data_IF_336601334761
#
_entry.id   IF_336601334761
#
_cell.length_a   1.000
_cell.length_b   1.000
_cell.length_c   1.000
_cell.angle_alpha   90.00
_cell.angle_beta   90.00
_cell.angle_gamma   90.00
#
_symmetry.space_group_name_H-M   'P 1'
#
loop_
_entity.id
_entity.type
_entity.pdbx_description
1 polymer ?
#
# COMPACT_ATOMS: atom_id res chain seq x y z
N UNK A 1 0.61 -14.24 27.34
CA UNK A 1 -0.75 -13.81 27.36
C UNK A 1 -0.54 -12.85 25.87
N UNK A 2 -1.03 -13.29 24.98
CA UNK A 2 -0.86 -12.79 23.46
C UNK A 2 -1.28 -11.23 23.54
N UNK A 3 -0.20 -10.30 23.38
CA UNK A 3 -0.79 -8.50 23.92
C UNK A 3 -1.89 -8.21 22.58
N UNK A 4 -2.94 -7.35 22.80
CA UNK A 4 -3.63 -7.19 21.96
C UNK A 4 -2.26 -6.19 20.79
N UNK A 5 -2.75 -6.44 19.36
CA UNK A 5 -2.28 -5.83 18.66
C UNK A 5 -2.34 -3.89 18.38
N UNK A 6 -0.97 -3.60 18.47
CA UNK A 6 -0.83 -2.47 17.84
C UNK A 6 -1.77 -1.26 17.19
N UNK A 7 -2.93 -0.30 17.83
CA UNK A 7 -3.36 0.59 17.38
C UNK A 7 -3.29 0.85 15.78
N UNK A 8 -2.29 1.03 15.17
CA UNK A 8 -1.93 1.21 13.78
C UNK A 8 -2.08 -0.12 12.75
N UNK A 9 -2.15 -1.05 13.38
CA UNK A 9 -2.64 -2.45 12.86
C UNK A 9 -3.78 -2.40 12.19
N UNK A 10 -5.00 -2.06 13.33
CA UNK A 10 -6.10 -1.81 12.59
C UNK A 10 -6.15 -0.49 11.99
N UNK A 11 -5.51 0.45 12.04
CA UNK A 11 -5.38 1.52 10.95
C UNK A 11 -4.59 0.94 9.27
N UNK A 12 -4.02 0.43 9.30
CA UNK A 12 -3.16 -0.39 8.23
C UNK A 12 -4.22 -1.57 7.77
N UNK A 13 -5.06 -1.93 8.33
CA UNK A 13 -5.99 -3.49 8.10
C UNK A 13 -7.60 -2.36 7.19
N UNK A 14 -7.40 -1.14 7.62
CA UNK A 14 -9.01 -0.36 7.51
C UNK A 14 -8.28 0.29 6.07
N UNK A 15 -7.34 0.74 5.87
CA UNK A 15 -6.47 1.02 4.71
C UNK A 15 -6.23 0.02 3.15
N UNK A 16 -6.36 -1.07 3.87
CA UNK A 16 -6.07 -2.12 2.72
C UNK A 16 -7.28 -2.53 2.59
N UNK A 17 -8.02 -2.56 3.37
CA UNK A 17 -9.32 -2.89 2.60
C UNK A 17 -10.36 -1.55 1.95
N UNK A 18 -9.91 -0.09 2.58
CA UNK A 18 -10.61 0.41 1.19
C UNK A 18 -10.28 0.29 -0.01
N UNK A 19 -8.48 0.17 -0.14
CA UNK A 19 -7.90 -0.53 -1.37
C UNK A 19 -8.43 -1.36 -2.07
N UNK A 20 -8.55 -2.13 -1.38
CA UNK A 20 -9.51 -3.28 -2.40
C UNK A 20 -10.56 -3.49 -2.50
N UNK A 21 -11.75 -2.35 -1.68
CA UNK A 21 -13.06 -1.90 -2.36
C UNK A 21 -12.95 -1.02 -3.39
N UNK A 22 -12.11 -0.19 -3.59
CA UNK A 22 -11.58 0.86 -4.59
C UNK A 22 -11.04 0.09 -6.17
N UNK A 23 -9.85 -1.28 -5.42
CA UNK A 23 -9.81 -2.35 -7.01
C UNK A 23 -11.20 -2.87 -7.99
N UNK A 24 -12.42 -3.53 -6.19
CA UNK A 24 -13.48 -3.70 -6.81
C UNK A 24 -13.92 -3.17 -7.67
N UNK A 25 -14.39 -1.68 -7.10
CA UNK A 25 -15.26 -0.49 -8.15
C UNK A 25 -14.52 0.26 -9.18
N UNK A 26 -13.11 -0.16 -8.99
CA UNK A 26 -12.34 0.62 -10.68
C UNK A 26 -12.61 -0.84 -11.32
N UNK A 27 -12.52 -1.77 -11.36
CA UNK A 27 -13.19 -3.00 -12.19
C UNK A 27 -15.16 -2.88 -12.58
N UNK A 28 -15.41 -2.53 -12.00
CA UNK A 28 -16.93 -2.17 -12.32
C UNK A 28 -17.43 -0.71 -13.18
N UNK A 29 -16.19 0.31 -12.85
CA UNK A 29 -16.64 1.17 -13.33
C UNK A 29 -15.99 0.97 -15.15
N UNK A 30 -15.10 0.35 -15.32
CA UNK A 30 -14.42 0.12 -16.62
C UNK A 30 -15.30 -0.64 -17.44
N UNK A 31 -16.27 -1.19 -16.75
CA UNK A 31 -17.79 -1.46 -17.35
C UNK A 31 -18.11 -0.81 -17.62
N UNK A 32 -18.76 -0.15 -16.49
CA UNK A 32 -20.23 1.32 -16.99
C UNK A 32 -18.97 1.69 -18.08
N UNK A 33 -18.17 2.66 -18.08
CA UNK A 33 -17.10 2.97 -19.36
C UNK A 33 -17.53 2.27 -20.21
N UNK A 34 -16.94 1.42 -20.33
CA UNK A 34 -17.36 0.43 -22.02
C UNK A 34 -18.78 0.18 -22.45
N UNK A 35 -19.70 0.51 -21.49
CA UNK A 35 -21.07 0.34 -21.80
C UNK A 35 -21.54 1.74 -22.28
N UNK A 36 -21.05 2.60 -21.53
CA UNK A 36 -21.49 4.40 -21.87
C UNK A 36 -20.93 4.57 -23.11
N UNK A 37 -19.73 4.17 -23.73
CA UNK A 37 -18.90 4.25 -25.30
C UNK A 37 -19.81 3.56 -26.12
N UNK A 38 -20.69 2.58 -25.85
CA UNK A 38 -21.30 1.79 -27.19
C UNK A 38 -22.45 2.24 -28.18
N UNK A 39 -22.82 2.14 -29.20
CA UNK A 39 -23.78 3.09 -29.88
C UNK A 39 -25.28 2.32 -29.13
N UNK A 40 -25.66 3.10 -27.85
CA UNK A 40 -27.15 2.49 -27.80
C UNK A 40 -28.26 3.38 -27.86
N UNK A 41 -29.54 2.75 -28.53
CA UNK A 41 -30.79 3.84 -28.83
C UNK A 41 -31.41 4.19 -27.29
N UNK A 42 -30.85 3.69 -26.38
CA UNK A 42 -31.32 3.73 -24.75
C UNK A 42 -30.89 5.44 -24.00
N UNK A 43 -31.75 5.64 -23.04
CA UNK A 43 -31.15 6.88 -22.45
C UNK A 43 -30.08 6.55 -21.03
N UNK A 44 -28.86 7.33 -22.02
CA UNK A 44 -27.60 7.16 -21.34
C UNK A 44 -27.41 7.87 -20.37
N UNK A 45 -28.49 8.04 -19.68
CA UNK A 45 -28.64 9.09 -18.31
C UNK A 45 -28.57 7.97 -16.63
N UNK A 46 -28.75 6.71 -16.98
CA UNK A 46 -28.29 5.60 -15.84
C UNK A 46 -27.15 5.49 -15.97
N UNK A 47 -26.58 4.93 -17.40
CA UNK A 47 -24.75 4.98 -16.86
C UNK A 47 -24.02 6.11 -16.67
N UNK A 48 -24.33 6.61 -16.99
CA UNK A 48 -23.88 8.72 -16.54
C UNK A 48 -23.94 8.47 -14.43
N UNK A 49 -25.12 7.71 -14.61
CA UNK A 49 -25.35 8.27 -12.95
C UNK A 49 -24.28 7.06 -12.50
N UNK A 50 -24.29 5.83 -12.68
CA UNK A 50 -23.28 4.60 -12.18
C UNK A 50 -22.14 5.07 -12.43
N UNK A 51 -21.03 5.46 -13.31
CA UNK A 51 -20.03 6.05 -13.38
C UNK A 51 -19.71 7.28 -12.69
N UNK A 52 -20.79 8.42 -12.17
CA UNK A 52 -20.76 9.53 -11.38
C UNK A 52 -20.39 8.56 -9.96
N UNK A 53 -21.53 7.87 -9.53
CA UNK A 53 -20.86 7.15 -8.39
C UNK A 53 -19.83 6.45 -8.21
N UNK A 54 -20.14 5.82 -8.92
CA UNK A 54 -18.38 4.92 -8.86
C UNK A 54 -17.15 5.62 -8.55
N UNK A 55 -16.93 6.69 -9.67
CA UNK A 55 -16.19 7.22 -9.59
C UNK A 55 -15.97 8.45 -7.60
N UNK A 56 -16.75 8.87 -7.54
CA UNK A 56 -16.84 9.47 -6.30
C UNK A 56 -16.44 8.35 -5.16
N UNK A 57 -17.14 7.59 -5.36
CA UNK A 57 -16.95 6.53 -4.17
C UNK A 57 -15.24 5.66 -3.98
N UNK A 58 -15.09 5.70 -5.42
CA UNK A 58 -13.59 5.59 -5.57
C UNK A 58 -12.81 6.50 -5.09
N UNK A 59 -12.84 7.81 -5.36
CA UNK A 59 -11.91 8.97 -4.94
C UNK A 59 -12.35 9.13 -3.20
N UNK A 60 -13.18 8.60 -2.37
CA UNK A 60 -13.51 9.39 -1.14
C UNK A 60 -12.95 8.01 -0.60
N UNK A 61 -12.91 6.63 -0.99
CA UNK A 61 -12.17 5.39 -0.53
C UNK A 61 -10.40 5.91 -0.45
N UNK A 62 -9.82 6.24 -2.20
CA UNK A 62 -8.53 6.81 -1.77
C UNK A 62 -8.24 8.22 -0.65
N UNK A 63 -8.86 9.22 -0.84
CA UNK A 63 -9.07 10.62 0.03
C UNK A 63 -9.06 9.70 1.46
N UNK A 64 -9.68 8.72 2.41
CA UNK A 64 -10.08 8.63 3.44
C UNK A 64 -8.68 7.08 4.18
N UNK A 65 -8.41 6.70 2.74
CA UNK A 65 -6.77 6.12 2.68
C UNK A 65 -5.48 7.02 3.36
N UNK A 66 -5.57 7.97 2.51
CA UNK A 66 -4.40 8.74 2.26
C UNK A 66 -4.69 9.51 3.59
N UNK A 67 -5.64 10.23 3.82
CA UNK A 67 -5.87 10.92 5.33
C UNK A 67 -5.62 9.93 6.43
N UNK A 68 -5.68 9.04 6.44
CA UNK A 68 -5.47 7.72 7.79
C UNK A 68 -4.13 7.36 7.79
N UNK A 69 -3.22 7.28 6.36
CA UNK A 69 -2.13 6.88 6.48
C UNK A 69 -0.89 8.73 6.86
N UNK A 70 -1.45 9.55 6.60
CA UNK A 70 -0.61 10.95 6.72
C UNK A 70 -1.27 10.62 8.71
N UNK A 71 -2.01 10.33 9.33
CA UNK A 71 -2.41 10.05 10.23
C UNK A 71 -1.48 9.40 11.31
N UNK A 72 -1.02 8.10 10.61
CA UNK A 72 -0.03 7.10 10.66
C UNK A 72 1.30 7.73 10.74
N UNK A 73 2.05 8.66 9.76
CA UNK A 73 2.94 9.01 10.12
C UNK A 73 3.08 10.43 11.40
N UNK A 74 2.29 10.62 11.89
CA UNK A 74 2.26 11.89 12.60
C UNK A 74 2.21 11.35 13.84
N UNK A 75 2.39 9.98 14.26
CA UNK A 75 2.23 9.45 15.64
C UNK A 75 3.83 9.75 16.42
N UNK A 76 3.70 9.30 17.71
CA UNK A 76 4.86 9.81 18.70
C UNK A 76 6.12 9.13 18.14
N UNK A 77 7.13 10.23 17.72
CA UNK A 77 8.53 9.25 17.54
C UNK A 77 9.10 8.27 18.68
N UNK A 78 8.35 8.11 19.50
CA UNK A 78 9.15 7.32 21.34
C UNK A 78 8.75 5.65 20.62
N UNK A 79 7.53 5.34 20.35
CA UNK A 79 7.05 4.15 19.71
C UNK A 79 7.39 3.54 18.60
N UNK A 80 8.33 4.44 18.06
CA UNK A 80 8.43 3.88 16.10
C UNK A 80 8.92 2.52 16.18
N UNK A 81 8.38 1.63 15.80
CA UNK A 81 8.52 0.70 15.27
C UNK A 81 8.97 0.51 14.08
N UNK A 82 10.15 -0.02 13.28
CA UNK A 82 10.98 -0.41 12.27
C UNK A 82 9.52 -1.50 10.98
N UNK A 83 9.16 -2.11 11.94
CA UNK A 83 7.80 -2.62 11.58
C UNK A 83 6.77 -1.62 11.13
N UNK A 84 6.28 -0.27 12.13
CA UNK A 84 5.47 0.70 11.76
C UNK A 84 5.60 1.53 10.10
N UNK A 85 7.20 1.88 9.74
CA UNK A 85 7.67 2.39 8.95
C UNK A 85 7.55 1.60 7.96
N UNK A 86 7.54 0.65 7.51
CA UNK A 86 8.04 -0.24 6.76
C UNK A 86 6.27 -0.50 5.83
N UNK A 87 5.13 -0.70 6.73
CA UNK A 87 3.96 -0.56 6.75
C UNK A 87 3.00 0.55 6.15
N UNK A 88 3.59 1.34 6.65
CA UNK A 88 3.17 3.01 6.37
C UNK A 88 4.03 2.92 4.11
N UNK A 89 5.45 3.30 4.66
CA UNK A 89 5.94 3.11 3.22
C UNK A 89 5.24 2.01 2.07
N UNK A 90 4.94 0.75 2.98
CA UNK A 90 4.46 0.14 1.73
C UNK A 90 2.61 0.00 1.13
N UNK A 91 2.14 1.06 1.98
CA UNK A 91 0.64 1.59 2.02
C UNK A 91 0.99 2.66 0.90
N UNK A 92 1.77 3.48 1.28
CA UNK A 92 1.99 4.57 0.38
C UNK A 92 2.25 4.39 -0.73
N UNK A 93 2.95 3.50 -1.62
CA UNK A 93 3.14 3.13 -2.45
C UNK A 93 2.13 2.39 -3.16
N UNK A 94 1.46 1.19 -2.48
CA UNK A 94 0.54 0.96 -2.84
C UNK A 94 -0.63 1.66 -3.01
N UNK A 95 -0.91 2.62 -2.24
CA UNK A 95 -2.10 3.43 -2.73
C UNK A 95 -1.80 4.48 -3.78
N UNK A 96 -0.68 5.20 -3.99
CA UNK A 96 0.21 6.00 -5.03
C UNK A 96 -0.21 5.22 -6.22
N UNK A 97 0.28 4.29 -6.93
CA UNK A 97 0.05 3.09 -7.22
C UNK A 97 -1.44 2.69 -7.67
N UNK A 98 -2.28 2.80 -7.07
CA UNK A 98 -3.58 2.43 -7.53
C UNK A 98 -3.98 3.96 -7.83
N UNK A 99 -3.87 5.00 -7.09
CA UNK A 99 -4.53 6.23 -7.28
C UNK A 99 -4.08 6.33 -9.26
N UNK A 100 -3.12 6.32 -9.51
CA UNK A 100 -2.33 6.57 -10.67
C UNK A 100 -3.03 5.77 -11.80
N UNK A 101 -3.02 4.35 -11.34
CA UNK A 101 -4.16 3.08 -12.47
C UNK A 101 -5.61 3.98 -12.42
N UNK A 102 -6.03 3.99 -11.51
CA UNK A 102 -7.55 5.19 -11.62
C UNK A 102 -7.73 6.27 -12.46
N UNK A 103 -6.55 6.65 -12.13
CA UNK A 103 -6.29 8.31 -12.93
C UNK A 103 -6.27 7.73 -14.56
N UNK A 104 -5.44 6.60 -15.07
CA UNK A 104 -5.18 6.14 -16.19
C UNK A 104 -6.11 5.84 -16.92
N UNK A 105 -7.11 4.87 -16.10
CA UNK A 105 -8.39 4.94 -16.77
C UNK A 105 -9.69 5.82 -16.56
N UNK A 106 -9.72 7.04 -16.00
CA UNK A 106 -10.03 8.31 -16.08
C UNK A 106 -9.88 8.96 -17.49
N UNK A 107 -8.45 9.25 -17.33
CA UNK A 107 -7.82 9.69 -19.13
C UNK A 107 -7.97 8.88 -19.79
N UNK A 108 -7.98 7.85 -20.26
CA UNK A 108 -8.29 7.40 -21.11
C UNK A 108 -9.62 7.05 -21.51
N UNK A 109 -10.49 6.94 -20.40
CA UNK A 109 -12.11 7.24 -20.98
C UNK A 109 -12.31 8.38 -21.50
N UNK A 110 -11.73 9.37 -20.97
CA UNK A 110 -12.21 11.37 -21.42
C UNK A 110 -12.01 11.36 -22.75
N UNK A 111 -10.23 10.74 -22.91
CA UNK A 111 -9.63 10.68 -24.51
C UNK A 111 -11.17 9.81 -25.28
N UNK A 112 -11.53 8.88 -25.10
CA UNK A 112 -12.59 8.02 -25.93
C UNK A 112 -13.70 8.91 -25.85
N UNK A 113 -14.42 9.74 -24.55
CA UNK A 113 -15.39 10.63 -25.23
C UNK A 113 -15.22 11.65 -25.70
N UNK A 114 -14.35 12.22 -25.80
CA UNK A 114 -13.78 13.11 -26.87
C UNK A 114 -13.79 12.86 -28.61
N UNK A 115 -12.71 11.13 -28.68
CA UNK A 115 -13.13 10.78 -30.21
C UNK A 115 -14.29 10.70 -30.63
N UNK A 116 -15.47 10.20 -29.75
CA UNK A 116 -17.32 9.64 -30.07
C UNK A 116 -17.49 11.25 -30.65
N UNK A 117 -16.89 12.06 -29.94
CA UNK A 117 -17.21 13.71 -30.55
C UNK A 117 -16.72 13.78 -32.13
N UNK A 118 -15.67 14.01 -32.30
CA UNK A 118 -15.09 14.25 -33.50
C UNK A 118 -15.34 13.42 -34.89
N UNK A 119 -15.95 12.32 -34.40
CA UNK A 119 -15.75 11.01 -35.24
C UNK A 119 -18.00 11.30 -35.89
N UNK A 120 -18.36 12.26 -35.25
CA UNK A 120 -20.03 12.18 -35.77
C UNK A 120 -20.13 12.76 -36.93
N UNK A 121 -18.71 13.56 -37.73
CA UNK A 121 -19.06 13.49 -38.75
C UNK A 121 -18.13 12.80 -39.62
N UNK A 122 -17.75 12.02 -39.35
CA UNK A 122 -16.87 10.84 -40.57
C UNK A 122 -17.49 9.54 -40.34
N UNK A 123 -18.26 8.80 -41.10
CA UNK A 123 -18.84 7.69 -41.23
C UNK A 123 -17.88 6.77 -41.70
N UNK A 124 -17.23 5.65 -40.63
CA UNK A 124 -16.86 4.66 -40.67
C UNK A 124 -16.32 4.09 -39.44
N UNK A 125 -17.27 3.12 -38.81
CA UNK A 125 -17.16 1.99 -38.22
C UNK A 125 -16.65 1.08 -38.25
N UNK A 126 -15.31 1.46 -38.58
CA UNK A 126 -14.21 -0.44 -39.13
C UNK A 126 -13.81 -0.39 -37.68
N UNK A 127 -14.16 -1.92 -37.41
CA UNK A 127 -13.45 -3.03 -36.59
C UNK A 127 -12.35 -2.67 -36.21
N UNK A 128 -11.79 -2.41 -34.97
CA UNK A 128 -10.17 -2.85 -33.96
C UNK A 128 -10.42 -2.54 -32.76
N UNK A 129 -11.25 -3.76 -32.45
CA UNK A 129 -10.98 -4.16 -30.88
C UNK A 129 -9.34 -4.83 -30.63
N UNK A 130 -8.24 -4.79 -31.40
CA UNK A 130 -6.66 -5.02 -31.46
C UNK A 130 -6.33 -3.88 -31.02
N UNK A 131 -6.99 -2.36 -31.18
CA UNK A 131 -6.08 -0.93 -30.86
C UNK A 131 -6.25 -0.63 -29.29
N UNK A 132 -7.36 -1.56 -28.64
CA UNK A 132 -7.24 -0.90 -27.33
C UNK A 132 -6.33 -1.35 -26.44
N UNK A 133 -5.14 -2.34 -26.83
CA UNK A 133 -4.04 -3.17 -26.33
C UNK A 133 -2.99 -2.08 -26.31
N UNK A 134 -2.82 -1.13 -27.61
CA UNK A 134 -1.48 -0.75 -27.64
C UNK A 134 -1.59 0.97 -27.10
N UNK A 135 -2.27 1.32 -26.96
CA UNK A 135 -2.43 2.97 -26.59
C UNK A 135 -2.22 3.01 -24.46
N UNK A 136 -1.87 1.69 -24.18
CA UNK A 136 -1.62 2.28 -22.74
C UNK A 136 -0.22 1.74 -22.34
N UNK A 137 0.52 1.99 -23.08
CA UNK A 137 2.12 1.33 -22.78
C UNK A 137 2.72 3.02 -23.23
N UNK A 138 2.02 4.24 -23.53
CA UNK A 138 2.97 4.77 -24.13
C UNK A 138 2.71 6.39 -23.79
N UNK A 139 2.36 6.85 -22.94
CA UNK A 139 2.26 7.96 -22.72
C UNK A 139 1.86 8.87 -21.36
N UNK A 140 3.73 8.81 -20.62
CA UNK A 140 3.49 8.55 -19.47
C UNK A 140 4.46 10.08 -18.49
N UNK A 141 4.07 11.35 -19.05
CA UNK A 141 4.61 12.26 -19.36
C UNK A 141 4.27 13.52 -18.92
N UNK A 142 3.00 13.50 -18.86
CA UNK A 142 2.07 14.73 -18.49
C UNK A 142 1.18 14.63 -17.35
N UNK A 143 2.03 15.49 -16.54
CA UNK A 143 2.04 15.50 -14.74
C UNK A 143 0.52 16.54 -14.63
N UNK A 144 -1.00 16.45 -15.49
CA UNK A 144 -1.29 17.15 -15.65
C UNK A 144 -2.35 17.36 -16.69
N UNK A 145 -3.34 17.86 -16.52
CA UNK A 145 -4.18 18.29 -18.28
C UNK A 145 -3.85 19.76 -18.02
N UNK A 146 -2.85 19.98 -19.22
CA UNK A 146 -2.26 21.75 -19.27
C UNK A 146 -3.49 22.29 -19.20
N UNK A 147 -3.53 23.33 -18.96
CA UNK A 147 -4.58 24.77 -18.60
C UNK A 147 -5.15 25.16 -19.89
N UNK A 148 -4.64 24.72 -21.09
CA UNK A 148 -4.63 24.94 -22.60
C UNK A 148 -5.56 23.81 -22.84
N UNK A 149 -5.41 22.56 -22.54
CA UNK A 149 -6.28 21.24 -22.73
C UNK A 149 -7.46 21.55 -21.78
N UNK A 150 -7.72 21.70 -21.12
CA UNK A 150 -8.69 22.21 -19.82
C UNK A 150 -9.88 23.36 -20.76
N UNK A 151 -9.05 24.60 -21.63
CA UNK A 151 -10.08 25.32 -22.32
C UNK A 151 -10.18 24.99 -23.56
N UNK A 152 -9.39 24.64 -24.31
CA UNK A 152 -9.87 23.74 -25.48
C UNK A 152 -11.74 22.91 -25.20
N UNK A 153 -11.57 22.16 -24.54
CA UNK A 153 -12.78 21.64 -23.82
C UNK A 153 -14.13 22.21 -24.01
N UNK A 154 -13.98 23.90 -23.48
CA UNK A 154 -15.15 24.48 -23.63
C UNK A 154 -15.35 24.90 -25.12
N UNK A 155 -14.74 24.69 -26.16
CA UNK A 155 -15.18 25.82 -27.28
C UNK A 155 -15.79 24.97 -28.20
N UNK A 156 -16.14 23.35 -28.12
CA UNK A 156 -16.26 22.54 -29.04
C UNK A 156 -18.36 22.75 -29.23
N UNK A 157 -19.02 23.42 -29.69
CA UNK A 157 -20.37 23.66 -30.05
C UNK A 157 -21.19 22.66 -30.15
N UNK A 158 -20.74 21.37 -30.18
CA UNK A 158 -20.93 19.94 -30.43
C UNK A 158 -21.82 19.35 -29.44
N UNK A 159 -21.16 19.71 -28.10
CA UNK A 159 -21.72 19.09 -27.15
C UNK A 159 -22.89 19.10 -26.49
N UNK A 160 -23.87 17.52 -26.23
CA UNK A 160 -25.02 17.30 -25.70
C UNK A 160 -24.69 18.13 -24.03
N UNK A 161 -25.55 18.66 -23.55
CA UNK A 161 -25.41 19.21 -22.38
C UNK A 161 -25.23 18.23 -21.21
N UNK A 162 -25.35 16.98 -21.67
CA UNK A 162 -25.24 15.72 -20.57
C UNK A 162 -24.06 15.02 -20.46
N UNK A 163 -23.34 15.08 -21.94
CA UNK A 163 -21.99 15.04 -22.04
C UNK A 163 -20.58 15.72 -21.47
N UNK A 164 -20.82 16.97 -21.34
CA UNK A 164 -20.44 18.19 -20.97
C UNK A 164 -20.39 18.15 -19.49
N UNK A 165 -21.11 17.25 -18.55
CA UNK A 165 -21.66 17.05 -17.03
C UNK A 165 -20.40 16.18 -17.20
N UNK A 166 -20.33 15.27 -17.75
CA UNK A 166 -19.84 13.88 -17.78
C UNK A 166 -18.05 14.46 -17.70
N UNK A 167 -17.74 14.59 -19.02
CA UNK A 167 -16.56 15.28 -19.02
C UNK A 167 -16.01 16.23 -17.56
N UNK A 168 -17.07 17.39 -17.39
CA UNK A 168 -16.24 17.77 -16.30
C UNK A 168 -16.34 17.00 -14.99
N UNK A 169 -16.93 16.31 -14.81
CA UNK A 169 -17.00 14.82 -13.72
C UNK A 169 -15.14 14.55 -13.84
N UNK A 170 -15.51 13.95 -14.94
CA UNK A 170 -14.20 12.97 -15.25
C UNK A 170 -12.96 14.05 -14.92
N UNK A 171 -12.83 14.89 -15.63
CA UNK A 171 -11.96 15.79 -15.30
C UNK A 171 -11.20 16.60 -14.40
N UNK A 172 -12.93 16.55 -13.10
CA UNK A 172 -12.52 16.92 -11.72
C UNK A 172 -11.47 15.88 -10.66
N UNK A 173 -12.56 14.60 -11.48
CA UNK A 173 -11.42 13.31 -10.71
C UNK A 173 -10.69 13.53 -10.65
N UNK A 174 -9.88 13.43 -12.08
CA UNK A 174 -8.00 13.59 -12.22
C UNK A 174 -7.66 14.36 -11.76
N UNK A 175 -8.27 15.47 -11.27
CA UNK A 175 -7.29 16.88 -10.69
C UNK A 175 -7.29 16.46 -9.50
N UNK A 176 -8.18 15.72 -8.38
CA UNK A 176 -8.63 14.83 -7.21
C UNK A 176 -7.17 14.27 -6.89
N UNK A 177 -7.67 13.34 -7.76
CA UNK A 177 -6.35 12.08 -7.76
C UNK A 177 -4.52 13.03 -7.99
N UNK A 178 -4.46 13.67 -9.11
CA UNK A 178 -3.28 14.57 -9.08
C UNK A 178 -2.77 15.11 -7.66
N UNK A 179 -4.04 15.47 -6.48
CA UNK A 179 -3.36 16.03 -5.21
C UNK A 179 -2.70 14.79 -4.88
N UNK A 180 -4.09 13.92 -4.43
CA UNK A 180 -3.45 12.50 -3.23
C UNK A 180 -2.19 11.69 -4.09
N UNK A 181 -2.14 12.07 -5.15
CA UNK A 181 -0.66 11.44 -5.65
C UNK A 181 0.48 12.19 -5.06
N UNK A 182 0.67 13.28 -5.23
CA UNK A 182 1.55 14.78 -4.66
C UNK A 182 1.51 14.19 -3.07
N UNK A 183 0.28 14.46 -2.53
CA UNK A 183 0.43 14.44 -0.63
C UNK A 183 0.86 13.04 -0.97
N UNK A 184 0.82 11.66 -1.33
CA UNK A 184 1.31 10.49 -1.12
C UNK A 184 3.14 10.21 -1.49
N UNK A 185 3.55 11.32 -2.37
CA UNK A 185 4.94 11.49 -3.36
C UNK A 185 5.73 11.95 -1.81
N UNK A 186 5.06 12.54 -1.18
CA UNK A 186 6.12 12.74 0.17
C UNK A 186 6.41 12.04 0.92
N UNK A 187 5.23 10.99 1.58
CA UNK A 187 5.66 9.42 2.19
C UNK A 187 5.96 8.36 1.47
N UNK A 188 6.50 8.80 0.15
CA UNK A 188 7.12 7.54 -0.98
C UNK A 188 8.41 8.20 -1.24
N UNK A 189 8.89 9.25 -1.00
CA UNK A 189 10.24 9.79 -1.52
C UNK A 189 11.23 9.16 -0.44
N UNK A 190 11.20 9.60 0.32
CA UNK A 190 11.98 8.39 1.61
C UNK A 190 12.14 7.29 0.91
N UNK A 191 12.50 6.64 0.08
CA UNK A 191 12.82 5.07 -0.16
C UNK A 191 13.68 5.38 -1.50
N UNK A 192 15.29 5.95 -1.36
CA UNK A 192 16.22 5.59 -2.15
C UNK A 192 15.22 4.18 -3.33
N UNK A 193 16.13 4.12 -4.31
CA UNK A 193 15.39 2.98 -5.52
C UNK A 193 15.05 1.48 -4.38
N UNK A 194 14.26 1.00 -5.29
CA UNK A 194 13.20 -0.66 -5.04
C UNK A 194 14.66 -1.64 -4.41
N UNK A 195 15.55 -0.96 -5.21
CA UNK A 195 16.43 -2.76 -4.54
C UNK A 195 17.22 -2.27 -3.30
N UNK A 196 17.88 -1.54 -2.51
CA UNK A 196 18.04 -1.08 -1.26
C UNK A 196 17.24 -1.78 -0.17
N UNK A 197 16.29 -1.96 -0.63
CA UNK A 197 15.30 -2.53 0.85
C UNK A 197 15.59 -4.09 0.94
N UNK A 198 16.00 -4.68 0.12
CA UNK A 198 16.54 -6.39 0.17
C UNK A 198 17.88 -6.44 1.01
N UNK A 199 19.03 -5.66 0.64
CA UNK A 199 20.20 -5.49 1.32
C UNK A 199 19.89 -4.93 2.62
N UNK A 200 19.26 -4.08 2.79
CA UNK A 200 18.82 -3.43 4.38
C UNK A 200 18.31 -4.25 5.37
N UNK A 201 17.05 -4.88 5.01
CA UNK A 201 16.54 -6.15 5.34
C UNK A 201 17.39 -7.24 5.88
N UNK A 202 17.86 -7.58 5.37
CA UNK A 202 18.72 -9.03 5.02
C UNK A 202 19.66 -8.58 6.08
N UNK A 203 20.74 -7.74 5.94
CA UNK A 203 21.80 -7.28 6.80
C UNK A 203 21.46 -7.03 8.26
N UNK A 204 20.03 -6.50 8.59
CA UNK A 204 19.54 -6.49 9.83
C UNK A 204 18.91 -7.72 10.60
N UNK A 205 18.25 -8.24 9.80
CA UNK A 205 18.39 -10.26 9.69
C UNK A 205 19.43 -10.69 10.06
N UNK A 206 20.80 -10.81 9.47
CA UNK A 206 21.65 -11.24 9.62
C UNK A 206 22.17 -10.75 10.63
N UNK A 207 22.55 -9.59 10.89
CA UNK A 207 23.34 -9.32 12.31
C UNK A 207 22.47 -9.63 13.88
N UNK A 208 21.50 -9.85 13.47
CA UNK A 208 20.27 -10.20 14.34
C UNK A 208 20.32 -11.38 14.86
N UNK A 209 20.41 -12.86 14.03
CA UNK A 209 20.83 -14.26 14.01
C UNK A 209 22.41 -14.64 14.18
N UNK A 210 23.12 -13.36 13.86
CA UNK A 210 24.37 -13.96 14.92
C UNK A 210 24.57 -13.31 15.90
N UNK A 211 23.70 -12.59 16.23
CA UNK A 211 23.77 -11.82 17.76
C UNK A 211 23.37 -13.41 18.76
N UNK A 212 21.94 -13.70 18.17
CA UNK A 212 21.21 -15.01 18.62
C UNK A 212 22.14 -16.21 19.08
N UNK A 213 22.80 -16.25 17.79
CA UNK A 213 24.22 -17.60 17.77
C UNK A 213 25.10 -17.19 18.68
N UNK A 214 25.61 -15.77 18.89
CA UNK A 214 26.57 -15.66 19.93
C UNK A 214 25.57 -15.98 21.28
N UNK A 215 24.77 -15.65 21.71
CA UNK A 215 23.85 -15.98 23.30
C UNK A 215 23.52 -17.56 23.47
N UNK A 216 23.48 -17.97 22.37
CA UNK A 216 23.39 -19.26 22.45
C UNK A 216 24.83 -20.32 22.94
N UNK A 217 25.58 -19.86 22.05
CA UNK A 217 27.08 -20.25 22.13
C UNK A 217 27.90 -19.81 23.35
N UNK A 218 27.76 -18.91 24.53
CA UNK A 218 27.67 -18.20 25.59
C UNK A 218 26.82 -19.34 25.99
N UNK A 219 25.76 -18.91 26.39
CA UNK A 219 24.28 -20.53 27.05
C UNK A 219 25.10 -21.54 26.79
N UNK A 220 25.23 -22.37 26.12
CA UNK A 220 26.12 -23.50 25.56
C UNK A 220 27.96 -24.00 26.41
N UNK A 221 28.30 -22.82 26.84
CA UNK A 221 29.65 -22.74 27.18
C UNK A 221 29.52 -22.93 28.55
N UNK A 222 28.64 -21.81 29.54
CA UNK A 222 27.93 -21.66 30.25
C UNK A 222 27.25 -23.10 31.30
N UNK A 223 26.49 -23.89 30.28
CA UNK A 223 25.70 -24.70 30.50
C UNK A 223 26.58 -25.61 31.10
N UNK A 224 28.15 -26.12 29.87
CA UNK A 224 28.75 -27.45 30.24
C UNK A 224 30.05 -27.10 31.31
N UNK A 225 30.16 -25.86 31.57
CA UNK A 225 31.11 -25.28 33.09
C UNK A 225 30.00 -25.74 33.82
N UNK A 226 28.84 -25.08 34.02
CA UNK A 226 27.99 -25.28 35.80
C UNK A 226 27.66 -26.87 35.74
N UNK A 227 28.11 -28.00 35.16
CA UNK A 227 27.75 -29.52 35.25
C UNK A 227 28.96 -30.23 36.16
N UNK A 228 29.86 -30.01 35.64
CA UNK A 228 31.46 -29.99 36.65
C UNK A 228 31.56 -29.29 38.07
N UNK A 229 31.14 -28.19 37.69
CA UNK A 229 30.94 -27.14 39.17
C UNK A 229 30.17 -27.57 40.52
N UNK A 230 28.54 -28.19 39.88
CA UNK A 230 28.09 -28.74 40.48
C UNK A 230 28.37 -29.94 41.01
N UNK A 231 29.09 -30.78 40.55
CA UNK A 231 29.54 -32.20 40.98
C UNK A 231 31.04 -31.89 41.63
N UNK A 232 31.39 -31.07 41.71
CA UNK A 232 32.61 -30.97 42.17
C UNK A 232 31.98 -29.75 43.84
N UNK A 233 31.22 -29.02 43.83
CA UNK A 233 30.57 -28.48 45.05
C UNK A 233 29.71 -29.88 45.75
N UNK A 234 28.84 -30.69 45.87
CA UNK A 234 28.33 -31.99 46.24
C UNK A 234 29.25 -32.80 46.97
N UNK A 235 30.61 -33.40 46.16
CA UNK A 235 31.80 -33.91 46.43
C UNK A 235 32.34 -33.55 47.65
N UNK A 236 32.55 -31.70 47.64
CA UNK A 236 33.35 -31.29 48.89
C UNK A 236 32.16 -31.25 50.36
N UNK A 237 31.12 -31.05 50.15
CA UNK A 237 29.73 -31.08 51.25
C UNK A 237 30.08 -32.26 51.84
N UNK A 238 29.88 -33.53 50.89
CA UNK A 238 29.84 -34.50 51.55
C UNK A 238 31.06 -35.43 52.23
N UNK A 239 32.31 -34.81 51.49
CA UNK A 239 33.56 -35.07 52.13
C UNK A 239 33.72 -34.22 53.65
N UNK A 240 32.88 -33.10 53.30
CA UNK A 240 33.11 -32.40 54.93
C UNK A 240 32.25 -33.04 56.11
N UNK A 241 30.88 -33.49 56.16
CA UNK A 241 30.19 -33.84 56.76
C UNK A 241 30.71 -35.34 56.87
N UNK A 242 31.51 -35.99 56.04
CA UNK A 242 32.46 -37.46 56.81
C UNK A 242 33.52 -36.98 57.73
N UNK A 243 33.68 -35.75 57.50
CA UNK A 243 35.30 -35.30 58.31
C UNK A 243 34.71 -34.83 59.84
N UNK A 244 33.18 -34.13 59.76
CA UNK A 244 32.40 -33.73 61.15
C UNK A 244 31.94 -34.93 61.70
N UNK A 245 31.51 -36.23 60.74
CA UNK A 245 31.48 -36.90 61.58
C UNK A 245 32.57 -38.38 62.27
N UNK A 246 33.53 -38.19 61.75
CA UNK A 246 34.97 -38.59 62.28
C UNK A 246 34.90 -38.12 63.69
N UNK A 247 35.46 -36.42 63.65
CA UNK A 247 35.64 -35.95 64.56
C UNK A 247 34.61 -36.12 65.49
N UNK A 248 33.30 -36.05 65.75
CA UNK A 248 32.44 -36.75 66.92
C UNK A 248 32.39 -37.95 67.31
N UNK A 249 33.12 -38.38 66.30
CA UNK A 249 33.20 -40.27 66.34
C UNK A 249 33.80 -40.31 67.85
N UNK A 250 35.49 -39.86 67.04
CA UNK A 250 36.21 -39.41 68.01
C UNK A 250 36.32 -39.06 69.53
N UNK A 251 35.51 -37.75 69.58
CA UNK A 251 34.91 -37.29 70.68
C UNK A 251 34.19 -37.62 71.63
N UNK A 252 32.97 -38.53 70.95
CA UNK A 252 32.16 -39.55 71.41
C UNK A 252 32.28 -40.75 71.55
N UNK A 253 32.86 -41.73 70.91
CA UNK A 253 33.76 -42.92 71.37
C UNK A 253 35.02 -42.98 71.92
#
# INVERSE_FOLDING_TARGET
>A
MVGLPPAWVDVSEEIAANMQRARTKMSELVKAHAKALMPSFGDGKEDQHVIELLTHEITDLLKRSEKRLQKLSSGDPTEDSNVRKNVQRSLATDLQNLSMEFRKKQSFYLKRLQQQQEGQDGVDLEMNRNGIRHEMEDDFHDVGFDEVQLSTLKRSEAFTREREREIVQVVESVNELAQIMKDLSVLVIDQGTIVDRIDYNVQNVASSVEEGHKQLEKAERTQRKGGMVMCATVLVILCFVMLVLLVLKTILF
#
